data_IF_491625188564
#
_entry.id   IF_491625188564
#
_cell.length_a   1.000
_cell.length_b   1.000
_cell.length_c   1.000
_cell.angle_alpha   90.00
_cell.angle_beta   90.00
_cell.angle_gamma   90.00
#
_symmetry.space_group_name_H-M   'P 1'
#
loop_
_entity.id
_entity.type
_entity.pdbx_description
1 polymer ?
#
# COMPACT_ATOMS: atom_id res chain seq x y z
N UNK A 1 -100.51 4.58 16.64
CA UNK A 1 -101.36 5.72 17.19
C UNK A 1 -101.03 7.28 16.65
N UNK A 2 -102.04 7.88 16.55
CA UNK A 2 -102.81 9.01 15.34
C UNK A 2 -102.91 8.57 14.25
N UNK A 3 -104.15 9.50 13.93
CA UNK A 3 -105.39 9.74 14.32
C UNK A 3 -106.41 10.17 13.10
N UNK A 4 -107.66 9.50 13.62
CA UNK A 4 -109.07 9.60 12.76
C UNK A 4 -109.24 11.35 12.92
N UNK A 5 -109.74 11.47 10.79
CA UNK A 5 -110.76 12.26 10.75
C UNK A 5 -110.93 12.12 9.33
N UNK A 6 -112.32 11.14 8.86
CA UNK A 6 -113.94 11.92 8.90
C UNK A 6 -113.71 13.64 8.24
N UNK A 7 -114.26 13.33 7.13
CA UNK A 7 -115.01 14.21 6.38
C UNK A 7 -115.64 13.42 5.24
N UNK A 8 -116.94 14.20 4.97
CA UNK A 8 -118.18 13.58 3.65
C UNK A 8 -118.54 14.93 3.08
N UNK A 9 -118.99 14.16 1.60
CA UNK A 9 -119.33 14.90 0.14
C UNK A 9 -118.30 15.91 -0.10
N UNK A 10 -118.73 16.18 -1.78
CA UNK A 10 -119.97 15.68 -2.37
C UNK A 10 -119.71 14.82 -3.98
N UNK A 11 -120.85 14.23 -3.57
CA UNK A 11 -121.29 13.40 -5.19
C UNK A 11 -121.21 14.86 -6.38
N UNK A 12 -120.28 14.34 -7.46
CA UNK A 12 -120.46 15.46 -8.95
C UNK A 12 -120.57 14.32 -9.91
N UNK A 13 -121.01 14.07 -10.35
CA UNK A 13 -121.25 13.76 -11.56
C UNK A 13 -120.60 14.56 -12.48
N UNK A 14 -119.48 14.31 -13.01
CA UNK A 14 -118.41 14.77 -14.00
C UNK A 14 -117.87 13.78 -14.45
N UNK A 15 -117.14 13.45 -15.82
CA UNK A 15 -115.97 12.86 -16.46
C UNK A 15 -116.01 11.56 -16.12
N UNK A 16 -116.44 10.85 -17.11
CA UNK A 16 -116.54 9.28 -17.88
C UNK A 16 -115.68 9.50 -19.04
N UNK A 17 -115.14 10.59 -19.68
CA UNK A 17 -114.09 10.48 -20.79
C UNK A 17 -112.70 11.02 -20.30
N UNK A 18 -112.60 11.54 -19.21
CA UNK A 18 -111.49 11.94 -18.38
C UNK A 18 -110.81 10.87 -17.68
N UNK A 19 -111.41 9.95 -17.26
CA UNK A 19 -110.89 8.58 -16.63
C UNK A 19 -110.71 8.12 -17.58
N UNK A 20 -111.02 7.87 -18.83
CA UNK A 20 -109.98 6.69 -19.72
C UNK A 20 -108.79 7.41 -20.38
N UNK A 21 -108.73 8.73 -20.70
CA UNK A 21 -107.91 9.54 -20.90
C UNK A 21 -106.77 8.86 -20.41
N UNK A 22 -107.12 9.15 -18.54
CA UNK A 22 -105.95 9.36 -17.46
C UNK A 22 -105.58 7.90 -17.82
N UNK A 23 -105.94 6.54 -17.81
CA UNK A 23 -105.72 5.07 -17.62
C UNK A 23 -104.78 4.73 -19.04
N UNK A 24 -104.90 5.54 -20.27
CA UNK A 24 -104.20 5.55 -21.43
C UNK A 24 -103.13 6.29 -21.58
N UNK A 25 -103.04 7.48 -20.28
CA UNK A 25 -101.77 8.07 -20.92
C UNK A 25 -100.87 7.58 -19.22
N UNK A 26 -101.85 6.90 -17.94
CA UNK A 26 -100.55 6.05 -17.36
C UNK A 26 -100.36 4.81 -17.96
N UNK A 27 -101.11 3.72 -18.98
CA UNK A 27 -100.53 2.64 -19.95
C UNK A 27 -99.16 3.46 -20.44
N UNK A 28 -99.53 4.70 -21.40
CA UNK A 28 -98.05 4.76 -21.95
C UNK A 28 -96.81 5.72 -21.70
N UNK A 29 -97.16 5.66 -19.72
CA UNK A 29 -96.14 6.05 -19.01
C UNK A 29 -95.42 4.95 -18.22
N UNK A 30 -96.63 3.64 -18.34
CA UNK A 30 -95.91 2.48 -17.84
C UNK A 30 -94.83 2.02 -18.62
N UNK A 31 -95.62 1.33 -20.19
CA UNK A 31 -94.77 1.50 -21.65
C UNK A 31 -93.74 1.85 -21.58
N UNK A 32 -93.62 3.10 -21.36
CA UNK A 32 -92.37 4.36 -21.91
C UNK A 32 -91.10 3.81 -20.27
N UNK A 33 -91.82 3.34 -18.96
CA UNK A 33 -90.62 3.38 -18.42
C UNK A 33 -90.57 2.18 -18.64
N UNK A 34 -90.91 0.92 -18.78
CA UNK A 34 -90.45 -0.55 -19.28
C UNK A 34 -89.23 -0.27 -20.52
N UNK A 35 -89.57 0.34 -21.78
CA UNK A 35 -88.74 0.49 -22.53
C UNK A 35 -87.53 1.23 -22.21
N UNK A 36 -87.51 2.07 -21.06
CA UNK A 36 -86.61 2.94 -20.14
C UNK A 36 -86.17 1.62 -19.89
N UNK A 37 -86.54 1.34 -19.17
CA UNK A 37 -85.31 -0.31 -17.84
C UNK A 37 -84.74 -0.90 -18.57
N UNK A 38 -85.52 -1.37 -19.89
CA UNK A 38 -85.10 -2.59 -20.85
C UNK A 38 -83.77 -2.04 -21.44
N UNK A 39 -83.69 -0.94 -21.89
CA UNK A 39 -82.57 -0.02 -23.12
C UNK A 39 -81.91 0.30 -21.63
N UNK A 40 -81.97 0.98 -20.47
CA UNK A 40 -80.49 0.75 -19.24
C UNK A 40 -80.11 -0.78 -19.21
N UNK A 41 -81.07 -1.92 -18.65
CA UNK A 41 -80.67 -3.39 -18.69
C UNK A 41 -79.63 -3.73 -19.70
N UNK A 42 -79.82 -3.74 -20.94
CA UNK A 42 -79.42 -3.51 -22.26
C UNK A 42 -78.30 -2.96 -22.25
N UNK A 43 -78.01 -2.01 -21.95
CA UNK A 43 -76.69 -1.01 -21.56
C UNK A 43 -76.04 -1.53 -20.77
N UNK A 44 -76.32 -2.10 -19.55
CA UNK A 44 -75.25 -2.38 -18.66
C UNK A 44 -75.07 -3.92 -18.60
N UNK A 45 -75.75 -4.43 -19.23
CA UNK A 45 -75.28 -6.14 -20.04
C UNK A 45 -73.65 -5.55 -21.27
N UNK A 46 -74.10 -4.66 -21.67
CA UNK A 46 -73.19 -4.52 -22.57
C UNK A 46 -71.53 -3.42 -21.99
N UNK A 47 -71.87 -3.16 -20.76
CA UNK A 47 -70.85 -2.68 -20.06
C UNK A 47 -70.28 -3.82 -19.14
N UNK A 48 -71.31 -5.11 -18.65
CA UNK A 48 -70.55 -5.77 -18.18
C UNK A 48 -69.51 -6.92 -18.73
N UNK A 49 -70.25 -7.09 -20.52
CA UNK A 49 -69.53 -7.55 -21.27
C UNK A 49 -67.96 -7.23 -21.68
N UNK A 50 -68.09 -5.83 -21.68
CA UNK A 50 -67.33 -5.59 -22.27
C UNK A 50 -66.29 -5.27 -20.65
N UNK A 51 -66.10 -5.12 -19.49
CA UNK A 51 -65.56 -5.44 -18.46
C UNK A 51 -65.01 -6.68 -18.54
N UNK A 52 -65.89 -7.15 -18.75
CA UNK A 52 -65.31 -9.23 -19.04
C UNK A 52 -64.35 -9.31 -19.93
N UNK A 53 -64.37 -8.80 -20.98
CA UNK A 53 -63.53 -8.81 -22.29
C UNK A 53 -61.97 -7.91 -21.44
N UNK A 54 -61.97 -6.60 -21.02
CA UNK A 54 -60.62 -5.94 -20.46
C UNK A 54 -60.28 -6.83 -19.16
N UNK A 55 -61.14 -7.53 -18.29
CA UNK A 55 -60.60 -8.10 -17.28
C UNK A 55 -59.61 -9.34 -17.95
N UNK A 56 -60.18 -10.72 -19.09
CA UNK A 56 -59.73 -11.01 -19.72
C UNK A 56 -58.46 -10.86 -20.84
N UNK A 57 -58.77 -9.84 -21.10
CA UNK A 57 -57.16 -9.18 -21.35
C UNK A 57 -56.08 -9.21 -20.58
N UNK A 58 -56.40 -8.22 -19.23
CA UNK A 58 -55.45 -7.94 -18.38
C UNK A 58 -54.69 -9.18 -18.00
N UNK A 59 -55.79 -10.48 -17.63
CA UNK A 59 -55.40 -11.57 -17.53
C UNK A 59 -54.46 -12.38 -18.21
N UNK A 60 -54.44 -12.55 -19.59
CA UNK A 60 -53.16 -12.79 -20.52
C UNK A 60 -52.58 -12.16 -20.60
N UNK A 61 -52.77 -10.16 -20.49
CA UNK A 61 -51.23 -9.95 -20.21
C UNK A 61 -50.33 -10.18 -19.10
N UNK A 62 -51.04 -9.98 -17.97
CA UNK A 62 -50.26 -10.07 -16.54
C UNK A 62 -49.83 -12.12 -16.72
N UNK A 63 -50.19 -13.21 -17.05
CA UNK A 63 -49.81 -14.17 -17.65
C UNK A 63 -48.41 -14.27 -18.42
N UNK A 64 -48.50 -13.79 -19.43
CA UNK A 64 -47.42 -13.09 -20.19
C UNK A 64 -46.63 -12.54 -19.63
N UNK A 65 -46.07 -11.55 -19.12
CA UNK A 65 -45.67 -11.10 -18.20
C UNK A 65 -45.13 -11.71 -17.14
N UNK A 66 -45.62 -12.92 -16.18
CA UNK A 66 -45.17 -13.70 -15.28
C UNK A 66 -44.57 -14.74 -16.04
N UNK A 67 -44.46 -15.36 -17.48
CA UNK A 67 -43.41 -15.78 -17.87
C UNK A 67 -42.29 -15.54 -18.44
N UNK A 68 -42.49 -14.22 -19.07
CA UNK A 68 -41.47 -13.40 -19.06
C UNK A 68 -40.23 -12.96 -17.80
N UNK A 69 -40.76 -12.91 -16.61
CA UNK A 69 -39.91 -12.62 -15.56
C UNK A 69 -39.74 -14.39 -15.05
N UNK A 70 -40.54 -15.50 -14.96
CA UNK A 70 -39.69 -16.76 -14.95
C UNK A 70 -39.13 -16.84 -15.96
N UNK A 71 -38.68 -16.76 -17.08
CA UNK A 71 -37.40 -16.64 -18.12
C UNK A 71 -36.35 -16.00 -17.84
N UNK A 72 -36.71 -14.63 -17.47
CA UNK A 72 -35.04 -14.32 -17.37
C UNK A 72 -34.85 -14.58 -15.64
N UNK A 73 -35.14 -14.90 -15.18
CA UNK A 73 -35.06 -15.70 -13.35
C UNK A 73 -34.43 -16.45 -13.50
N UNK A 74 -34.81 -17.22 -14.43
CA UNK A 74 -33.84 -18.84 -15.01
C UNK A 74 -32.73 -18.57 -15.34
N UNK A 75 -32.62 -17.48 -16.39
CA UNK A 75 -31.19 -16.78 -17.07
C UNK A 75 -30.26 -16.40 -16.03
N UNK A 76 -30.69 -15.39 -15.43
CA UNK A 76 -29.74 -14.74 -14.11
C UNK A 76 -29.62 -16.02 -13.40
N UNK A 77 -30.09 -17.08 -12.49
CA UNK A 77 -29.81 -18.20 -12.30
C UNK A 77 -28.76 -18.80 -12.77
N UNK A 78 -28.59 -19.06 -13.82
CA UNK A 78 -27.90 -19.66 -14.76
C UNK A 78 -26.56 -19.22 -15.09
N UNK A 79 -26.39 -17.62 -15.04
CA UNK A 79 -25.46 -16.73 -14.98
C UNK A 79 -24.63 -17.15 -13.86
N UNK A 80 -25.35 -17.06 -12.87
CA UNK A 80 -25.03 -16.96 -11.56
C UNK A 80 -23.97 -18.30 -11.16
N UNK A 81 -24.60 -18.87 -11.22
CA UNK A 81 -23.92 -20.70 -10.94
C UNK A 81 -22.56 -20.46 -11.87
N UNK A 82 -22.31 -20.15 -13.31
CA UNK A 82 -21.54 -20.23 -13.86
C UNK A 82 -20.28 -19.28 -13.75
N UNK A 83 -20.73 -17.97 -13.02
CA UNK A 83 -19.62 -16.73 -12.82
C UNK A 83 -18.74 -17.49 -11.25
N UNK A 84 -20.20 -17.79 -10.65
CA UNK A 84 -19.64 -18.73 -9.13
C UNK A 84 -18.72 -20.04 -9.61
N UNK A 85 -18.64 -20.43 -10.43
CA UNK A 85 -17.70 -21.57 -10.80
C UNK A 85 -16.64 -21.19 -11.05
N UNK A 86 -16.28 -20.29 -12.52
CA UNK A 86 -15.19 -19.43 -12.44
C UNK A 86 -14.54 -18.90 -11.56
N UNK A 87 -15.20 -17.77 -10.47
CA UNK A 87 -14.59 -17.72 -9.14
C UNK A 87 -13.90 -18.76 -8.44
N UNK A 88 -14.62 -19.49 -8.28
CA UNK A 88 -13.70 -20.83 -7.66
C UNK A 88 -12.42 -21.69 -8.17
N UNK A 89 -12.66 -21.52 -9.64
CA UNK A 89 -11.39 -21.88 -10.31
C UNK A 89 -10.60 -21.15 -10.40
N UNK A 90 -10.89 -19.30 -10.72
CA UNK A 90 -9.72 -19.00 -10.41
C UNK A 90 -8.85 -18.35 -9.19
N UNK A 91 -9.60 -18.67 -7.98
CA UNK A 91 -9.06 -18.74 -6.77
C UNK A 91 -8.50 -19.86 -6.28
N UNK A 92 -8.76 -21.33 -6.77
CA UNK A 92 -8.05 -22.00 -6.55
C UNK A 92 -6.68 -22.38 -7.53
N UNK A 93 -6.39 -21.48 -8.72
CA UNK A 93 -5.46 -21.15 -9.55
C UNK A 93 -4.42 -20.39 -8.71
N UNK A 94 -5.16 -19.14 -8.19
CA UNK A 94 -4.17 -18.43 -7.27
C UNK A 94 -3.69 -19.04 -6.05
N UNK A 95 -4.18 -19.80 -5.24
CA UNK A 95 -4.07 -20.52 -4.54
C UNK A 95 -2.98 -21.70 -4.72
N UNK A 96 -3.16 -21.87 -5.85
CA UNK A 96 -2.25 -22.76 -6.30
C UNK A 96 -0.42 -21.90 -6.58
N UNK A 97 -0.95 -21.28 -6.69
CA UNK A 97 0.13 -20.24 -7.51
C UNK A 97 1.05 -19.78 -5.99
N UNK A 98 0.51 -19.20 -5.13
CA UNK A 98 0.65 -18.76 -4.02
C UNK A 98 1.44 -19.85 -3.13
N UNK A 99 0.91 -21.08 -3.11
CA UNK A 99 1.88 -21.99 -2.11
C UNK A 99 2.84 -22.55 -2.93
N UNK A 100 3.06 -22.53 -4.48
CA UNK A 100 4.01 -22.82 -5.39
C UNK A 100 5.55 -21.75 -5.20
N UNK A 101 5.13 -20.60 -5.16
CA UNK A 101 6.01 -19.55 -4.63
C UNK A 101 6.22 -19.77 -2.74
N UNK A 102 5.48 -19.84 -2.25
CA UNK A 102 5.86 -20.46 -0.86
C UNK A 102 6.81 -21.55 -0.66
N UNK A 103 6.84 -22.49 -1.59
CA UNK A 103 7.88 -23.39 -1.52
C UNK A 103 9.07 -23.04 -2.05
N UNK A 104 8.90 -22.26 -3.01
CA UNK A 104 10.39 -22.03 -3.57
C UNK A 104 11.22 -20.82 -2.39
N UNK A 105 10.10 -19.73 -2.26
CA UNK A 105 10.82 -19.09 -1.31
C UNK A 105 11.57 -19.70 0.18
N UNK A 106 10.69 -20.57 0.87
CA UNK A 106 11.23 -21.20 2.16
C UNK A 106 12.31 -22.31 1.51
N UNK A 107 12.42 -22.81 0.24
CA UNK A 107 13.57 -23.56 -0.64
C UNK A 107 14.78 -22.65 -0.46
N UNK A 108 14.88 -21.44 -0.69
CA UNK A 108 15.59 -20.64 -1.25
C UNK A 108 16.32 -19.85 -0.11
N UNK A 109 15.25 -19.64 1.29
CA UNK A 109 15.71 -19.34 2.33
C UNK A 109 16.56 -20.12 2.83
N UNK A 110 15.85 -21.39 3.01
CA UNK A 110 16.70 -22.47 3.72
C UNK A 110 18.15 -22.78 3.44
N UNK A 111 18.45 -22.90 2.05
CA UNK A 111 19.24 -23.10 1.03
C UNK A 111 20.66 -21.85 0.96
N UNK A 112 19.90 -20.80 1.44
CA UNK A 112 20.59 -19.31 1.76
C UNK A 112 21.04 -19.57 3.23
N UNK A 113 20.15 -19.98 4.34
CA UNK A 113 20.62 -20.36 5.76
C UNK A 113 21.47 -21.44 6.02
N UNK A 114 21.59 -22.62 5.13
CA UNK A 114 22.13 -23.77 5.33
C UNK A 114 23.93 -23.08 4.69
N UNK A 115 24.10 -22.71 3.35
CA UNK A 115 25.05 -22.18 3.01
C UNK A 115 25.70 -21.25 4.16
N UNK A 116 24.87 -20.23 4.73
CA UNK A 116 25.91 -19.36 5.58
C UNK A 116 26.27 -19.98 6.72
N UNK A 117 25.43 -21.15 7.20
CA UNK A 117 25.96 -21.80 8.52
C UNK A 117 26.92 -22.54 8.10
N UNK A 118 26.92 -23.52 7.03
CA UNK A 118 28.45 -23.80 6.50
C UNK A 118 29.43 -23.45 6.23
N UNK A 119 29.31 -22.02 5.84
CA UNK A 119 30.60 -20.75 6.08
C UNK A 119 31.21 -20.61 7.11
N UNK A 120 30.28 -20.57 8.29
CA UNK A 120 30.32 -20.35 9.86
C UNK A 120 31.25 -21.41 10.57
N UNK A 121 30.83 -22.76 10.31
CA UNK A 121 31.10 -23.74 10.57
C UNK A 121 32.77 -23.88 9.98
N UNK A 122 32.69 -23.77 8.75
CA UNK A 122 34.62 -24.13 8.12
C UNK A 122 35.04 -22.74 8.91
N UNK A 123 34.82 -21.43 8.91
CA UNK A 123 35.26 -20.92 9.38
C UNK A 123 35.78 -21.36 10.61
N UNK A 124 34.92 -21.07 11.99
CA UNK A 124 34.80 -21.66 13.18
C UNK A 124 36.21 -23.24 13.46
N UNK A 125 36.14 -23.31 12.21
CA UNK A 125 37.00 -24.94 12.15
C UNK A 125 38.31 -24.76 12.30
N UNK A 126 38.56 -23.38 10.71
CA UNK A 126 39.44 -22.89 10.48
C UNK A 126 40.91 -22.23 11.67
N UNK A 127 39.20 -21.33 12.45
CA UNK A 127 39.91 -20.58 13.68
C UNK A 127 40.25 -21.54 14.92
N UNK A 128 39.81 -23.01 15.18
CA UNK A 128 40.00 -23.63 15.72
C UNK A 128 41.32 -24.34 16.22
N UNK A 129 41.20 -24.55 14.66
CA UNK A 129 43.35 -25.60 14.09
C UNK A 129 44.04 -24.63 14.36
N UNK A 130 43.80 -23.03 13.97
CA UNK A 130 44.67 -22.04 14.49
C UNK A 130 45.25 -21.99 15.37
N UNK A 131 44.45 -21.91 16.27
CA UNK A 131 44.14 -21.95 17.59
C UNK A 131 45.05 -23.00 18.36
N UNK A 132 44.69 -24.16 17.72
CA UNK A 132 45.38 -25.48 17.89
C UNK A 132 46.98 -25.33 18.00
N UNK A 133 47.07 -24.99 16.73
CA UNK A 133 48.74 -25.06 16.43
C UNK A 133 49.68 -23.65 17.24
N UNK A 134 48.63 -22.76 17.28
CA UNK A 134 48.99 -21.62 18.57
C UNK A 134 49.46 -21.98 20.11
N UNK A 135 48.70 -23.32 20.21
CA UNK A 135 49.46 -24.03 21.67
C UNK A 135 50.35 -24.42 21.53
N UNK A 136 51.18 -25.05 20.54
CA UNK A 136 52.05 -25.87 20.31
C UNK A 136 53.16 -25.14 20.54
N UNK A 137 53.41 -23.78 20.53
CA UNK A 137 54.62 -22.80 20.15
C UNK A 137 54.94 -22.66 21.30
N UNK A 138 56.65 -22.19 21.66
CA UNK A 138 57.14 -22.03 22.99
C UNK A 138 56.45 -20.32 23.32
N UNK A 139 56.27 -20.07 24.34
CA UNK A 139 55.28 -18.74 25.06
C UNK A 139 56.01 -17.48 24.35
N UNK A 140 57.01 -17.22 23.95
CA UNK A 140 57.67 -16.33 22.78
C UNK A 140 56.63 -16.20 21.60
N UNK A 141 55.67 -17.00 20.79
CA UNK A 141 55.46 -16.73 19.87
C UNK A 141 53.79 -16.59 20.27
N UNK A 142 53.20 -17.04 21.46
CA UNK A 142 51.80 -16.96 21.43
C UNK A 142 51.74 -15.07 22.18
N UNK A 143 52.72 -14.66 21.99
CA UNK A 143 52.30 -12.91 22.05
C UNK A 143 51.57 -12.25 20.74
N UNK A 144 52.79 -12.79 19.89
CA UNK A 144 52.82 -12.04 18.36
C UNK A 144 51.65 -12.20 17.32
N UNK A 145 51.10 -13.74 18.07
CA UNK A 145 49.86 -14.53 17.18
C UNK A 145 48.73 -13.99 18.07
N UNK A 146 48.74 -13.35 18.93
CA UNK A 146 47.24 -12.71 19.99
C UNK A 146 46.96 -11.00 19.19
N UNK A 147 47.85 -10.40 19.21
CA UNK A 147 47.89 -9.35 18.47
C UNK A 147 47.80 -9.29 17.04
N UNK A 148 48.35 -10.33 16.00
CA UNK A 148 47.59 -10.58 14.82
C UNK A 148 46.20 -10.57 15.16
N UNK A 149 45.95 -11.26 15.90
CA UNK A 149 44.21 -11.93 16.24
C UNK A 149 42.97 -10.46 16.00
N UNK A 150 44.11 -9.89 17.06
CA UNK A 150 43.00 -8.55 17.17
C UNK A 150 42.98 -7.40 15.83
N UNK A 151 43.56 -7.72 15.20
CA UNK A 151 43.37 -7.27 13.70
C UNK A 151 42.72 -7.81 12.45
N UNK A 152 43.10 -9.45 12.64
CA UNK A 152 42.36 -10.07 11.89
C UNK A 152 40.81 -10.24 12.15
N UNK A 153 40.36 -10.40 13.38
CA UNK A 153 38.68 -10.23 13.67
C UNK A 153 38.33 -8.96 12.82
N UNK A 154 38.41 -7.90 12.95
CA UNK A 154 38.19 -6.74 12.46
C UNK A 154 37.86 -7.09 10.73
N UNK A 155 39.35 -7.55 10.49
CA UNK A 155 39.19 -8.26 8.91
C UNK A 155 37.95 -9.03 8.20
N UNK A 156 37.68 -9.97 9.15
CA UNK A 156 36.72 -10.95 8.92
C UNK A 156 35.35 -10.45 9.08
N UNK A 157 34.52 -9.44 9.87
CA UNK A 157 33.63 -8.89 10.07
C UNK A 157 33.21 -7.81 8.69
N UNK A 158 34.13 -7.14 8.31
CA UNK A 158 34.52 -6.87 7.23
C UNK A 158 34.19 -7.27 5.74
N UNK A 159 34.95 -8.46 5.91
CA UNK A 159 34.62 -9.73 4.68
C UNK A 159 33.21 -10.13 4.58
N UNK A 160 32.52 -10.22 5.83
CA UNK A 160 31.44 -10.97 6.33
C UNK A 160 30.05 -9.59 5.62
N UNK A 161 30.42 -8.37 6.27
CA UNK A 161 29.62 -7.14 5.60
C UNK A 161 29.90 -6.71 4.16
N UNK A 162 31.35 -6.91 3.41
CA UNK A 162 31.36 -6.97 2.08
C UNK A 162 30.43 -7.81 1.35
N UNK A 163 30.90 -8.85 1.19
CA UNK A 163 29.98 -10.23 0.89
C UNK A 163 28.33 -10.06 0.71
N UNK A 164 27.89 -9.44 2.51
CA UNK A 164 26.55 -9.20 2.41
C UNK A 164 25.93 -8.17 1.67
N UNK A 165 26.75 -7.00 1.75
CA UNK A 165 26.48 -5.94 1.14
C UNK A 165 25.87 -5.98 -0.42
N UNK A 166 26.66 -7.08 -1.25
CA UNK A 166 25.90 -7.87 -2.43
C UNK A 166 24.72 -7.88 -2.58
N UNK A 167 24.28 -8.40 -1.78
CA UNK A 167 22.52 -8.58 -1.01
C UNK A 167 21.70 -7.35 -0.19
N UNK A 168 22.77 -6.33 -0.23
CA UNK A 168 21.51 -5.28 0.60
C UNK A 168 21.58 -4.09 -0.52
N UNK A 169 20.21 -3.53 -0.56
CA UNK A 169 19.44 -2.85 -1.55
C UNK A 169 19.74 -3.04 -3.17
N UNK A 170 19.67 -4.50 -3.47
CA UNK A 170 19.26 -4.81 -4.61
C UNK A 170 17.98 -4.41 -5.49
N UNK A 171 18.02 -4.13 -6.87
CA UNK A 171 16.63 -3.50 -7.24
C UNK A 171 16.13 -4.35 -7.22
N UNK A 172 14.93 -4.85 -6.78
CA UNK A 172 13.41 -5.75 -7.18
C UNK A 172 13.74 -6.64 -6.13
N UNK A 173 14.61 -6.76 -5.43
CA UNK A 173 14.42 -7.73 -3.81
C UNK A 173 13.83 -7.12 -3.25
N UNK A 174 12.60 -7.71 -2.72
CA UNK A 174 12.27 -6.66 -1.16
C UNK A 174 12.98 -7.64 -0.22
N UNK A 175 13.13 -6.20 0.79
CA UNK A 175 13.37 -5.58 2.31
C UNK A 175 13.34 -7.34 2.87
N UNK A 176 13.16 -8.31 3.19
CA UNK A 176 13.11 -9.30 4.06
C UNK A 176 12.79 -8.87 5.64
N UNK A 177 11.66 -8.06 5.84
CA UNK A 177 11.17 -7.82 7.26
C UNK A 177 12.09 -8.58 8.77
N UNK A 178 12.07 -9.67 8.05
CA UNK A 178 13.15 -10.73 9.08
C UNK A 178 13.99 -10.05 9.66
N UNK A 179 14.00 -9.68 11.30
CA UNK A 179 14.44 -8.91 11.93
C UNK A 179 15.96 -8.65 11.93
N UNK A 180 16.33 -7.52 11.58
CA UNK A 180 18.09 -7.09 11.71
C UNK A 180 19.14 -7.58 11.99
N UNK A 181 18.77 -9.12 13.08
CA UNK A 181 19.45 -10.42 13.49
C UNK A 181 19.65 -11.25 12.79
N UNK A 182 18.77 -11.37 11.73
CA UNK A 182 18.96 -12.10 10.28
C UNK A 182 19.20 -11.87 9.57
N UNK A 183 19.92 -12.78 8.53
CA UNK A 183 20.43 -12.84 7.23
C UNK A 183 21.81 -11.64 6.93
N UNK A 184 21.28 -10.89 5.86
CA UNK A 184 22.56 -10.47 5.06
C UNK A 184 22.94 -8.86 5.81
N UNK A 185 21.57 -8.05 6.52
CA UNK A 185 21.38 -7.51 7.52
C UNK A 185 22.34 -7.51 8.58
N UNK A 186 22.54 -8.85 9.76
CA UNK A 186 22.86 -9.29 10.24
C UNK A 186 24.18 -8.15 10.90
N UNK A 187 25.27 -8.46 9.44
CA UNK A 187 26.60 -8.34 9.27
C UNK A 187 26.76 -6.98 9.18
N UNK A 188 25.58 -6.25 8.91
CA UNK A 188 25.32 -4.39 9.12
C UNK A 188 25.06 -4.20 10.11
N UNK A 189 23.92 -4.89 10.66
CA UNK A 189 23.69 -4.39 12.24
C UNK A 189 24.93 -4.94 13.18
N UNK A 190 25.94 -5.35 13.16
CA UNK A 190 26.74 -6.25 14.00
C UNK A 190 28.00 -5.00 14.08
N UNK A 191 28.21 -4.86 12.05
CA UNK A 191 29.51 -3.90 11.98
C UNK A 191 29.18 -1.94 12.70
N UNK A 192 27.88 -2.22 12.53
CA UNK A 192 27.31 -0.47 13.14
C UNK A 192 27.32 -0.60 14.57
N UNK A 193 27.13 -1.89 14.84
CA UNK A 193 27.15 -1.40 16.37
C UNK A 193 28.02 -1.35 17.11
N UNK A 194 29.20 -1.39 16.52
CA UNK A 194 31.01 -0.52 17.16
C UNK A 194 31.08 0.69 16.56
N UNK A 195 29.80 1.56 16.19
CA UNK A 195 29.76 3.42 16.42
C UNK A 195 28.03 3.61 17.06
N UNK A 196 27.22 2.98 16.73
CA UNK A 196 26.01 3.25 17.36
C UNK A 196 25.21 2.19 18.03
N UNK A 197 24.49 2.78 19.16
CA UNK A 197 24.01 1.84 19.78
C UNK A 197 22.48 1.32 19.05
N UNK A 198 22.27 0.11 18.33
CA UNK A 198 21.13 -0.06 17.27
C UNK A 198 20.25 -1.19 18.27
N UNK A 199 18.88 -1.39 18.42
CA UNK A 199 18.20 -2.11 19.14
C UNK A 199 17.75 -2.94 17.73
N UNK A 200 17.34 -2.28 16.46
CA UNK A 200 16.66 -2.56 15.26
C UNK A 200 16.86 -1.86 14.10
N UNK A 201 16.48 -2.42 13.17
CA UNK A 201 16.65 -1.61 11.94
C UNK A 201 15.55 -1.97 11.28
N UNK A 202 15.29 -0.46 10.94
CA UNK A 202 13.50 -0.72 10.37
C UNK A 202 13.75 -0.58 8.77
N UNK A 203 13.39 -0.82 7.90
CA UNK A 203 13.03 -0.34 6.85
C UNK A 203 11.71 0.61 6.27
N UNK A 204 12.28 1.91 6.23
CA UNK A 204 11.45 2.84 6.25
C UNK A 204 10.87 3.51 4.77
N UNK A 205 11.51 3.43 4.18
CA UNK A 205 12.11 3.60 2.40
C UNK A 205 13.04 2.98 1.84
N UNK A 206 12.27 2.82 0.66
CA UNK A 206 13.00 1.90 -0.68
C UNK A 206 12.68 2.64 -1.61
N UNK A 207 13.40 3.25 -2.75
CA UNK A 207 13.56 3.73 -3.81
C UNK A 207 12.21 2.62 -5.37
N UNK A 208 13.08 1.72 -4.90
CA UNK A 208 12.78 0.40 -6.10
C UNK A 208 11.28 0.01 -5.61
N UNK A 209 10.44 0.37 -4.42
CA UNK A 209 9.20 0.31 -3.95
C UNK A 209 8.38 1.28 -3.70
N UNK A 210 9.38 2.32 -3.36
CA UNK A 210 8.56 3.45 -3.03
C UNK A 210 8.54 5.00 -3.87
N UNK A 211 9.24 4.36 -5.28
CA UNK A 211 9.61 5.88 -6.36
C UNK A 211 10.47 6.05 -5.73
N UNK A 212 10.77 7.38 -6.41
CA UNK A 212 12.05 8.33 -6.50
C UNK A 212 12.00 9.28 -5.83
N UNK A 213 10.55 10.04 -6.00
CA UNK A 213 10.05 10.66 -5.82
C UNK A 213 10.58 11.62 -4.11
N UNK A 214 11.23 12.52 -4.28
CA UNK A 214 11.73 13.42 -3.02
C UNK A 214 10.10 13.62 -2.13
N UNK A 215 9.26 14.11 -2.34
CA UNK A 215 7.96 14.33 -1.80
C UNK A 215 7.98 12.85 -0.63
N UNK A 216 8.22 12.11 -1.40
CA UNK A 216 7.56 10.50 -0.61
C UNK A 216 8.66 10.13 0.19
N UNK A 217 9.85 10.10 -0.14
CA UNK A 217 10.88 9.99 0.86
C UNK A 217 10.89 10.87 1.99
N UNK A 218 10.39 12.40 1.89
CA UNK A 218 10.07 12.92 2.79
C UNK A 218 8.73 12.93 4.29
N UNK A 219 7.51 12.05 3.65
CA UNK A 219 6.34 11.51 4.53
C UNK A 219 7.18 10.79 5.06
N UNK A 220 7.62 9.15 4.27
CA UNK A 220 8.12 8.55 4.95
C UNK A 220 9.51 8.44 5.86
N UNK A 221 9.94 9.61 6.44
CA UNK A 221 10.93 9.37 7.09
C UNK A 221 10.86 10.82 8.14
N UNK A 222 9.39 11.41 7.84
CA UNK A 222 9.29 12.42 8.75
C UNK A 222 9.01 12.04 10.06
N UNK A 223 9.39 12.80 11.20
CA UNK A 223 9.73 12.65 12.63
C UNK A 223 10.59 11.44 13.37
N UNK A 224 11.09 11.01 12.20
CA UNK A 224 11.80 9.46 12.63
C UNK A 224 13.33 9.96 13.32
N UNK A 225 13.55 9.98 14.78
CA UNK A 225 14.61 10.47 15.21
C UNK A 225 16.42 10.33 14.75
N UNK A 226 16.24 8.90 14.63
CA UNK A 226 17.66 8.39 14.29
C UNK A 226 17.52 7.98 12.86
N UNK A 227 18.01 7.86 11.67
CA UNK A 227 18.29 7.69 10.17
C UNK A 227 19.85 7.01 9.98
N UNK A 228 19.31 5.76 9.09
CA UNK A 228 20.10 5.15 8.51
C UNK A 228 19.97 4.99 6.76
N UNK A 229 20.51 5.96 6.04
CA UNK A 229 20.74 5.83 4.31
C UNK A 229 21.51 5.12 4.03
N UNK A 230 21.43 4.06 2.78
CA UNK A 230 22.08 3.10 2.25
C UNK A 230 22.00 3.80 0.73
N UNK A 231 23.08 3.90 0.33
CA UNK A 231 23.01 4.59 -0.80
C UNK A 231 23.44 3.54 -1.80
N UNK A 232 23.10 2.73 -2.31
CA UNK A 232 23.88 2.22 -3.45
C UNK A 232 24.09 2.85 -5.38
N UNK A 233 25.49 3.06 -5.27
CA UNK A 233 25.75 3.46 -7.03
C UNK A 233 26.56 1.99 -7.53
N UNK A 234 25.73 1.55 -8.81
CA UNK A 234 26.25 0.60 -9.38
C UNK A 234 25.98 -0.42 -8.52
N UNK A 235 26.98 -1.81 -9.30
CA UNK A 235 27.25 -3.06 -8.17
C UNK A 235 28.43 -3.31 -7.49
N UNK A 236 29.07 -2.22 -6.99
CA UNK A 236 30.23 -1.81 -6.56
C UNK A 236 30.78 -1.26 -5.28
N UNK A 237 29.46 -0.43 -4.86
CA UNK A 237 29.66 0.92 -4.10
C UNK A 237 28.36 1.18 -3.49
N UNK A 238 28.50 0.98 -1.61
CA UNK A 238 27.34 1.13 -0.83
C UNK A 238 28.05 1.58 -0.05
N UNK A 239 27.39 3.02 -0.22
CA UNK A 239 27.21 3.94 1.33
C UNK A 239 26.47 3.98 1.56
N UNK A 240 26.96 4.40 3.01
CA UNK A 240 25.97 4.79 3.91
C UNK A 240 26.21 6.17 4.88
N UNK A 241 25.40 6.46 5.40
CA UNK A 241 25.40 7.75 6.25
C UNK A 241 24.27 7.67 7.35
N UNK A 242 24.77 8.34 8.52
CA UNK A 242 23.51 7.61 9.74
C UNK A 242 23.29 9.35 9.97
N UNK A 243 22.26 9.92 10.47
CA UNK A 243 21.37 10.84 10.86
C UNK A 243 20.71 10.77 12.62
N UNK A 244 21.29 11.66 13.50
CA UNK A 244 20.91 11.59 14.53
C UNK A 244 20.14 12.50 15.22
N UNK A 245 18.55 12.67 14.83
CA UNK A 245 17.77 13.99 15.14
C UNK A 245 16.48 13.59 13.59
N UNK A 246 15.61 14.27 13.92
CA UNK A 246 14.37 13.86 12.81
C UNK A 246 14.88 15.13 11.78
N UNK A 247 14.64 14.81 10.51
CA UNK A 247 14.23 15.51 9.31
C UNK A 247 13.53 16.37 9.41
N UNK A 248 13.77 18.24 9.43
CA UNK A 248 12.93 19.12 9.91
C UNK A 248 13.14 19.79 8.35
N UNK A 249 11.79 20.22 7.73
CA UNK A 249 11.77 20.59 6.55
C UNK A 249 12.00 22.06 6.58
N UNK A 250 12.34 22.80 5.42
CA UNK A 250 12.98 24.33 5.42
C UNK A 250 14.16 24.83 6.40
N UNK A 251 15.12 24.11 7.10
CA UNK A 251 16.30 24.83 8.16
C UNK A 251 16.75 23.63 8.18
N UNK A 252 18.48 24.56 7.69
CA UNK A 252 19.66 23.64 8.45
C UNK A 252 19.21 23.55 9.69
N UNK A 253 19.09 22.09 10.42
CA UNK A 253 19.65 21.81 11.31
C UNK A 253 20.45 21.01 11.80
N UNK A 254 21.17 21.28 12.84
CA UNK A 254 22.31 20.51 13.77
C UNK A 254 22.15 18.80 14.20
N UNK A 255 22.28 18.48 13.66
CA UNK A 255 22.45 16.87 14.05
C UNK A 255 23.65 16.23 13.90
N UNK A 256 23.79 15.18 14.93
CA UNK A 256 25.01 14.53 14.31
C UNK A 256 24.65 13.35 13.01
N UNK A 257 25.84 13.35 12.17
CA UNK A 257 26.27 12.49 11.33
C UNK A 257 27.59 11.86 11.17
N UNK A 258 27.52 10.66 10.36
CA UNK A 258 28.72 9.77 10.49
C UNK A 258 28.33 9.34 8.88
N UNK A 259 29.00 9.05 8.31
CA UNK A 259 29.67 8.42 6.86
C UNK A 259 30.25 7.25 6.92
N UNK A 260 29.93 6.00 5.85
CA UNK A 260 30.76 4.96 6.12
C UNK A 260 30.21 4.53 4.04
N UNK A 261 31.64 3.76 4.17
CA UNK A 261 32.12 3.17 3.16
C UNK A 261 31.67 1.89 3.45
N UNK A 262 30.85 1.09 2.98
CA UNK A 262 30.43 0.10 3.15
C UNK A 262 31.68 -1.03 2.17
N UNK A 263 31.19 -0.85 1.06
CA UNK A 263 31.63 -1.29 -0.62
C UNK A 263 32.05 -0.16 -0.74
N UNK A 264 33.24 -0.21 -2.02
CA UNK A 264 33.87 0.80 -3.21
C UNK A 264 35.17 1.02 -2.76
N UNK A 265 35.46 1.99 -2.86
CA UNK A 265 37.09 2.35 -2.71
C UNK A 265 37.55 1.92 -1.84
N UNK A 266 37.94 2.05 -0.99
CA UNK A 266 38.21 0.75 0.46
C UNK A 266 38.23 -0.70 0.24
N UNK A 267 39.69 -1.48 1.15
CA UNK A 267 39.54 -2.52 1.17
C UNK A 267 38.28 -3.18 1.86
N UNK A 268 37.90 -2.59 2.84
CA UNK A 268 37.16 -3.08 3.90
C UNK A 268 36.31 -1.97 4.55
N UNK A 269 34.74 -2.12 4.98
CA UNK A 269 33.83 -0.99 5.35
C UNK A 269 34.43 -0.07 6.24
N UNK A 270 34.32 0.97 5.98
CA UNK A 270 35.43 1.66 6.74
C UNK A 270 34.13 3.37 7.17
N UNK A 271 34.26 3.69 8.26
CA UNK A 271 33.70 4.76 9.10
C UNK A 271 34.61 6.14 8.39
N UNK A 272 34.15 7.23 7.68
CA UNK A 272 34.84 8.45 6.74
C UNK A 272 34.51 9.33 7.85
N UNK A 273 36.18 9.63 8.44
CA UNK A 273 36.74 10.57 9.90
C UNK A 273 35.99 11.99 9.13
N UNK A 274 35.64 12.32 10.46
CA UNK A 274 34.84 13.91 10.23
C UNK A 274 35.64 14.61 10.84
N UNK A 275 36.01 15.87 10.41
CA UNK A 275 36.97 16.79 11.44
C UNK A 275 36.13 16.85 12.82
N UNK A 276 35.42 16.64 13.09
CA UNK A 276 34.68 16.47 14.57
C UNK A 276 34.83 15.00 15.18
N UNK A 277 35.27 14.05 14.78
CA UNK A 277 35.98 13.44 15.37
C UNK A 277 37.32 13.19 16.20
N UNK A 278 38.38 14.65 15.34
CA UNK A 278 39.55 14.03 15.50
C UNK A 278 40.03 15.15 16.67
N UNK A 279 39.00 15.44 17.29
CA UNK A 279 39.16 16.99 18.70
C UNK A 279 40.11 18.00 17.96
N UNK A 280 39.74 18.09 17.02
CA UNK A 280 40.14 19.40 16.16
C UNK A 280 39.26 20.48 16.32
N UNK A 281 39.19 22.00 16.77
CA UNK A 281 38.46 23.54 17.11
C UNK A 281 37.71 23.35 16.62
N UNK A 282 36.53 23.79 17.65
CA UNK A 282 34.75 23.67 17.48
C UNK A 282 34.06 24.27 16.26
N UNK A 283 34.58 24.56 15.34
CA UNK A 283 34.29 25.00 13.89
C UNK A 283 33.44 24.93 13.14
N UNK A 284 33.64 23.07 13.11
CA UNK A 284 32.87 22.17 11.80
C UNK A 284 31.87 21.70 12.64
N UNK A 285 30.46 22.27 12.49
CA UNK A 285 29.41 21.44 13.21
C UNK A 285 28.79 20.47 12.08
N UNK A 286 28.24 19.60 12.23
CA UNK A 286 27.72 18.46 11.00
C UNK A 286 26.00 19.45 10.90
N UNK A 287 25.61 19.33 10.34
CA UNK A 287 24.55 19.57 9.45
C UNK A 287 23.94 18.96 8.65
N UNK A 288 22.55 19.10 8.65
CA UNK A 288 21.66 18.32 8.24
C UNK A 288 20.42 19.60 7.03
N UNK A 289 21.05 20.09 5.98
CA UNK A 289 20.07 21.11 5.32
C UNK A 289 19.39 20.36 4.56
N UNK A 290 18.12 20.17 4.36
CA UNK A 290 16.47 19.90 3.91
C UNK A 290 16.08 20.95 3.65
N UNK A 291 16.14 20.86 1.79
CA UNK A 291 15.25 21.72 1.55
C UNK A 291 13.85 21.33 1.80
N UNK A 292 12.86 22.16 2.05
CA UNK A 292 11.43 21.77 2.77
C UNK A 292 10.48 21.04 1.34
N UNK A 293 9.64 21.44 0.56
CA UNK A 293 9.31 21.08 -0.93
C UNK A 293 9.48 21.91 -1.85
N UNK A 294 10.96 22.49 -0.80
CA UNK A 294 11.76 23.73 -2.30
C UNK A 294 13.40 22.66 -2.77
N UNK A 295 13.78 23.18 -3.33
CA UNK A 295 15.03 22.98 -3.95
C UNK A 295 16.33 23.79 -3.15
N UNK A 296 17.39 23.14 -2.66
CA UNK A 296 18.30 23.77 -1.48
C UNK A 296 19.28 24.29 -3.06
N UNK A 297 19.44 25.68 -2.61
CA UNK A 297 20.60 26.51 -3.56
C UNK A 297 21.27 26.55 -3.11
N UNK A 298 22.52 26.91 -4.27
CA UNK A 298 24.17 26.94 -4.33
C UNK A 298 24.63 28.16 -3.63
N UNK A 299 25.46 28.63 -3.56
CA UNK A 299 26.06 29.62 -3.20
C UNK A 299 25.85 30.65 -4.19
N UNK A 300 25.35 30.14 -5.62
CA UNK A 300 25.02 31.02 -6.38
C UNK A 300 23.44 31.62 -6.60
N UNK A 301 23.11 31.12 -5.99
CA UNK A 301 21.33 31.01 -5.61
C UNK A 301 20.53 30.14 -6.54
N UNK A 302 21.51 29.38 -6.93
CA UNK A 302 20.95 28.39 -8.00
C UNK A 302 20.22 26.91 -7.27
N UNK A 303 19.35 25.86 -7.82
CA UNK A 303 19.07 25.09 -6.78
C UNK A 303 19.87 23.93 -7.45
N UNK A 304 20.70 23.59 -6.31
CA UNK A 304 21.97 22.21 -6.43
C UNK A 304 20.66 20.74 -6.66
N UNK A 305 20.20 20.22 -5.34
CA UNK A 305 19.86 19.11 -4.55
C UNK A 305 18.53 19.17 -3.89
N UNK A 306 17.94 18.59 -3.50
CA UNK A 306 16.64 18.62 -2.69
C UNK A 306 17.02 18.12 -0.86
N UNK A 307 18.43 17.18 -0.70
CA UNK A 307 18.94 17.01 0.12
C UNK A 307 20.21 17.12 0.55
N UNK A 308 20.70 17.88 1.39
CA UNK A 308 22.00 17.79 1.81
C UNK A 308 22.65 17.46 3.38
N UNK A 309 23.04 16.33 3.17
CA UNK A 309 23.73 15.79 4.00
C UNK A 309 25.04 15.74 4.80
N UNK A 310 25.45 16.14 5.56
CA UNK A 310 27.39 16.81 5.60
C UNK A 310 27.91 17.84 7.04
N UNK A 311 29.04 17.82 6.69
CA UNK A 311 29.82 19.02 7.54
C UNK A 311 30.46 19.97 6.57
N UNK A 312 29.92 21.16 7.22
CA UNK A 312 30.99 22.30 6.68
C UNK A 312 32.61 21.92 6.32
N UNK A 313 32.45 21.93 4.65
CA UNK A 313 33.51 21.85 4.48
C UNK A 313 34.59 20.52 4.78
N UNK A 314 33.63 19.89 4.49
CA UNK A 314 33.25 18.06 4.84
C UNK A 314 33.25 16.81 3.36
N UNK A 315 32.62 16.15 4.41
CA UNK A 315 32.05 15.02 4.05
C UNK A 315 30.40 15.41 3.61
N UNK A 316 30.17 15.39 2.36
CA UNK A 316 28.65 15.46 2.44
C UNK A 316 27.96 14.79 1.33
N UNK A 317 26.64 14.38 1.43
CA UNK A 317 25.56 13.42 0.36
C UNK A 317 24.94 14.19 0.62
N UNK A 318 24.73 14.14 -1.27
CA UNK A 318 23.55 15.20 -1.45
C UNK A 318 22.59 14.11 -2.54
N UNK A 319 21.28 13.92 -2.13
CA UNK A 319 20.03 13.38 -2.64
C UNK A 319 19.15 14.36 -3.69
N UNK A 320 19.50 13.84 -5.08
CA UNK A 320 18.49 14.41 -5.73
C UNK A 320 19.92 15.49 -6.88
N UNK A 321 21.02 14.97 -6.47
CA UNK A 321 22.32 16.18 -7.23
C UNK A 321 22.31 16.18 -8.88
N UNK A 322 22.35 17.39 -9.56
CA UNK A 322 22.54 17.09 -10.71
C UNK A 322 23.07 18.87 -10.96
N UNK A 323 23.78 18.75 -12.21
CA UNK A 323 24.18 20.31 -12.88
C UNK A 323 23.91 19.79 -13.98
N UNK A 324 23.60 21.53 -14.12
CA UNK A 324 23.06 22.60 -13.57
C UNK A 324 22.32 23.10 -13.05
N UNK A 325 21.12 22.17 -12.93
CA UNK A 325 19.63 21.78 -11.96
C UNK A 325 19.52 20.80 -11.35
N UNK A 326 19.11 20.42 -10.10
CA UNK A 326 19.08 19.78 -9.40
C UNK A 326 18.20 18.37 -10.21
N UNK A 327 18.32 16.93 -9.52
CA UNK A 327 17.69 16.26 -9.93
C UNK A 327 16.18 16.21 -10.13
N UNK A 328 15.13 15.95 -11.00
CA UNK A 328 13.92 15.39 -10.83
C UNK A 328 12.85 15.00 -10.02
N UNK A 329 13.89 13.71 -9.15
CA UNK A 329 14.29 12.92 -8.58
C UNK A 329 14.77 12.65 -7.86
N UNK A 330 15.23 11.62 -6.78
CA UNK A 330 16.15 11.01 -6.01
C UNK A 330 17.14 10.43 -6.71
N UNK A 331 16.30 9.74 -8.39
CA UNK A 331 17.94 8.77 -8.95
C UNK A 331 19.35 9.23 -8.83
N UNK A 332 19.32 10.26 -8.80
CA UNK A 332 21.38 11.09 -8.78
C UNK A 332 21.72 11.55 -7.08
N UNK A 333 22.41 10.76 -6.56
CA UNK A 333 23.23 11.18 -5.42
C UNK A 333 24.62 11.29 -5.52
N UNK A 334 25.01 12.50 -4.93
CA UNK A 334 26.38 12.76 -4.61
C UNK A 334 27.06 12.50 -3.60
N UNK A 335 28.03 11.92 -3.24
CA UNK A 335 29.02 11.93 -2.18
C UNK A 335 30.27 12.82 -2.46
N UNK A 336 30.54 13.88 -1.48
CA UNK A 336 32.00 14.25 -1.77
C UNK A 336 32.88 14.22 0.30
N UNK A 337 33.59 13.92 -0.64
CA UNK A 337 34.52 13.37 0.93
C UNK A 337 35.85 14.44 0.74
N UNK A 338 36.31 14.94 1.70
CA UNK A 338 37.31 15.89 1.39
C UNK A 338 38.55 15.30 1.34
N UNK A 339 40.15 15.00 1.03
CA UNK A 339 41.21 14.72 1.20
C UNK A 339 41.60 14.58 2.86
N UNK A 340 41.08 15.08 3.28
CA UNK A 340 41.70 15.48 5.09
C UNK A 340 40.71 14.26 5.73
N UNK A 341 39.65 14.33 5.05
CA UNK A 341 38.72 13.17 5.71
C UNK A 341 38.58 11.54 5.53
N UNK A 342 39.64 11.76 4.15
CA UNK A 342 39.72 10.22 3.59
C UNK A 342 40.97 9.66 4.60
N UNK A 343 40.95 8.20 4.71
CA UNK A 343 42.01 7.60 5.44
C UNK A 343 43.31 7.61 4.92
N UNK A 344 44.52 7.85 5.57
CA UNK A 344 45.87 7.92 5.08
C UNK A 344 46.17 6.55 3.95
N UNK A 345 46.37 7.25 2.51
CA UNK A 345 46.49 6.89 1.36
C UNK A 345 45.62 6.41 0.26
N UNK A 346 44.66 7.92 0.22
CA UNK A 346 43.60 7.52 -0.87
C UNK A 346 43.58 9.38 -1.11
#
# INVERSE_FOLDING_TARGET
>A
MESSQSSAGPEGECDGEVTQEMLEALRGEFEQHTQRMEAMYREEMDRIKTLERLHAQMGEACRKELLRIKTVEQQYAQELVTLKRQLEEEAAQRRMQVQALHRHVVDEVTTAVQVGFHDDKEELKTDLLQRLRAMDLPLSGRCDLLHERVDNSKSHEGAKLKAASQHICIPGQQFLRLSSRLGSYRALHDWLSRFMDIKSINLFYKSSRDGFKYPTFLDKTHGISRLLLLMRDGPTHLLACTVDGPLAEGKKTRCLVSFYAITGPYDSPTKITTPADGGGQRQYLPYVALAGREELRGGDGQPIAHVSIGVEHGPAVWLGYTQPDPAADLTSCYMRATRLSLPDGY
#
